data_IF_933257339559
#
_entry.id   IF_933257339559
#
_cell.length_a   1.000
_cell.length_b   1.000
_cell.length_c   1.000
_cell.angle_alpha   90.00
_cell.angle_beta   90.00
_cell.angle_gamma   90.00
#
_symmetry.space_group_name_H-M   'P 1'
#
loop_
_entity.id
_entity.type
_entity.pdbx_description
1 polymer ?
#
# COMPACT_ATOMS: atom_id res chain seq x y z
N UNK A 1 66.74 14.19 -38.63
CA UNK A 1 66.80 12.89 -38.20
C UNK A 1 66.51 13.26 -36.77
N UNK A 2 65.82 13.69 -36.17
CA UNK A 2 64.68 13.50 -34.98
C UNK A 2 63.67 14.38 -34.62
N UNK A 3 62.96 15.00 -35.67
CA UNK A 3 61.73 15.69 -35.50
C UNK A 3 60.39 14.85 -34.76
N UNK A 4 60.29 13.96 -35.98
CA UNK A 4 59.50 12.80 -35.63
C UNK A 4 59.46 12.13 -34.69
N UNK A 5 60.44 11.40 -33.79
CA UNK A 5 60.51 10.62 -32.60
C UNK A 5 60.31 11.88 -31.47
N UNK A 6 60.48 13.04 -31.48
CA UNK A 6 60.03 14.06 -30.47
C UNK A 6 58.49 14.53 -30.72
N UNK A 7 57.80 14.35 -31.85
CA UNK A 7 56.58 14.68 -32.14
C UNK A 7 55.42 13.14 -31.14
N UNK A 8 55.97 11.84 -31.86
CA UNK A 8 55.41 10.52 -31.56
C UNK A 8 55.62 10.96 -29.50
N UNK A 9 56.63 10.96 -29.24
CA UNK A 9 56.67 11.63 -27.82
C UNK A 9 55.89 12.60 -27.04
N UNK A 10 55.52 13.44 -27.60
CA UNK A 10 54.47 14.52 -27.08
C UNK A 10 53.28 13.85 -26.80
N UNK A 11 52.77 13.18 -28.25
CA UNK A 11 51.60 12.64 -28.80
C UNK A 11 51.13 11.37 -27.79
N UNK A 12 51.89 10.76 -27.14
CA UNK A 12 51.82 9.47 -26.35
C UNK A 12 51.33 10.32 -25.26
N UNK A 13 52.25 11.30 -24.75
CA UNK A 13 52.32 11.75 -23.39
C UNK A 13 50.83 12.48 -23.01
N UNK A 14 50.21 13.32 -24.22
CA UNK A 14 48.64 13.96 -24.69
C UNK A 14 48.20 12.55 -24.47
N UNK A 15 48.44 11.60 -25.14
CA UNK A 15 46.88 10.51 -24.84
C UNK A 15 47.20 9.97 -23.44
N UNK A 16 48.22 9.76 -22.92
CA UNK A 16 48.31 9.51 -21.78
C UNK A 16 47.50 10.36 -20.20
N UNK A 17 47.35 11.29 -20.68
CA UNK A 17 47.16 13.09 -19.84
C UNK A 17 45.24 12.37 -20.14
N UNK A 18 45.35 12.63 -21.34
CA UNK A 18 43.54 12.66 -21.68
C UNK A 18 43.25 11.57 -21.19
N UNK A 19 43.87 10.06 -21.42
CA UNK A 19 43.05 8.63 -20.30
C UNK A 19 42.70 8.81 -19.13
N UNK A 20 43.93 9.57 -18.90
CA UNK A 20 44.22 9.30 -16.81
C UNK A 20 42.99 10.48 -16.66
N UNK A 21 42.56 11.67 -17.13
CA UNK A 21 41.63 12.90 -17.04
C UNK A 21 40.15 12.08 -17.51
N UNK A 22 40.10 11.42 -18.45
CA UNK A 22 38.62 10.64 -18.40
C UNK A 22 38.60 9.37 -17.28
N UNK A 23 39.62 8.69 -17.08
CA UNK A 23 39.31 7.68 -15.95
C UNK A 23 38.93 8.37 -14.37
N UNK A 24 39.57 9.97 -14.21
CA UNK A 24 39.44 10.12 -12.99
C UNK A 24 37.67 10.89 -12.95
N UNK A 25 37.33 11.47 -14.40
CA UNK A 25 35.88 12.18 -14.38
C UNK A 25 34.85 11.20 -14.31
N UNK A 26 35.04 9.82 -15.18
CA UNK A 26 34.13 8.59 -15.15
C UNK A 26 33.96 8.01 -13.58
N UNK A 27 35.18 8.03 -12.72
CA UNK A 27 35.03 7.89 -11.41
C UNK A 27 34.55 8.83 -10.27
N UNK A 28 35.40 10.01 -10.66
CA UNK A 28 34.02 10.89 -10.23
C UNK A 28 32.57 10.79 -10.06
N UNK A 29 32.03 10.74 -11.48
CA UNK A 29 31.00 10.98 -12.02
C UNK A 29 30.05 9.75 -11.42
N UNK A 30 30.34 8.83 -11.01
CA UNK A 30 29.90 7.60 -9.95
C UNK A 30 29.29 8.31 -8.80
N UNK A 31 27.55 8.55 -8.94
CA UNK A 31 26.95 9.39 -7.99
C UNK A 31 26.47 8.05 -7.85
N UNK A 32 26.62 7.31 -6.09
CA UNK A 32 25.78 5.62 -5.70
C UNK A 32 24.30 6.53 -4.90
N UNK A 33 23.59 6.50 -5.67
CA UNK A 33 22.31 6.75 -5.39
C UNK A 33 21.58 5.57 -4.41
N UNK A 34 21.77 5.51 -3.45
CA UNK A 34 21.42 4.63 -2.60
C UNK A 34 19.90 5.68 -1.83
N UNK A 35 19.20 4.89 -2.43
CA UNK A 35 17.36 4.84 -1.75
C UNK A 35 17.93 5.28 -0.38
N UNK A 36 17.15 6.22 0.29
CA UNK A 36 16.96 6.65 1.70
C UNK A 36 16.19 5.23 2.35
N UNK A 37 16.50 4.32 3.32
CA UNK A 37 15.85 3.39 3.82
C UNK A 37 14.65 3.36 4.08
N UNK A 38 14.09 4.25 5.14
CA UNK A 38 13.14 4.56 5.47
C UNK A 38 11.95 4.85 4.23
N UNK A 39 11.85 5.41 3.29
CA UNK A 39 10.97 5.55 1.99
C UNK A 39 10.80 4.17 1.48
N UNK A 40 12.49 3.10 1.51
CA UNK A 40 12.19 1.83 0.99
C UNK A 40 11.52 0.78 1.78
N UNK A 41 11.15 1.10 3.03
CA UNK A 41 10.14 -0.14 4.34
C UNK A 41 8.95 0.62 3.80
N UNK A 42 8.66 1.62 4.18
CA UNK A 42 6.96 2.61 3.53
C UNK A 42 6.64 1.67 2.60
N UNK A 43 7.58 1.71 1.65
CA UNK A 43 6.66 1.57 0.29
C UNK A 43 6.41 -0.48 0.43
N UNK A 44 7.35 -0.59 1.24
CA UNK A 44 7.17 -1.96 1.57
C UNK A 44 5.85 -2.55 2.04
N UNK A 45 5.53 -1.76 3.46
CA UNK A 45 4.38 -1.85 4.19
C UNK A 45 3.28 -1.69 3.41
N UNK A 46 3.20 -0.73 2.33
CA UNK A 46 2.14 -0.37 1.83
C UNK A 46 2.26 -1.55 0.48
N UNK A 47 2.64 -2.25 0.24
CA UNK A 47 2.76 -3.21 -0.89
C UNK A 47 2.39 -4.49 0.34
N UNK A 48 2.56 -4.88 1.30
CA UNK A 48 1.97 -6.11 1.62
C UNK A 48 0.81 -5.67 2.40
N UNK A 49 0.03 -4.23 2.77
CA UNK A 49 -1.43 -4.00 3.05
C UNK A 49 -2.07 -3.86 2.04
N UNK A 50 -1.74 -3.67 0.58
CA UNK A 50 -2.16 -3.53 -0.30
C UNK A 50 -2.43 -4.97 -1.00
N UNK A 51 -1.33 -6.14 -0.75
CA UNK A 51 -1.58 -7.41 -1.03
C UNK A 51 -2.57 -8.25 -0.22
N UNK A 52 -2.50 -8.39 0.94
CA UNK A 52 -3.96 -8.32 1.51
C UNK A 52 -5.28 -7.82 1.31
N UNK A 53 -5.37 -6.76 0.95
CA UNK A 53 -6.79 -6.36 0.47
C UNK A 53 -7.10 -7.23 -0.53
N UNK A 54 -6.22 -7.07 -1.55
CA UNK A 54 -6.10 -8.01 -2.90
C UNK A 54 -6.22 -9.13 -2.86
N UNK A 55 -5.74 -10.11 -2.14
CA UNK A 55 -6.41 -11.55 -1.43
C UNK A 55 -7.44 -11.58 -1.01
N UNK A 56 -7.66 -10.92 -0.12
CA UNK A 56 -9.40 -10.57 0.73
C UNK A 56 -10.32 -10.42 -0.36
N UNK A 57 -10.07 -9.55 -1.81
CA UNK A 57 -10.93 -8.92 -2.86
C UNK A 57 -11.36 -10.52 -3.58
N UNK A 58 -10.25 -11.00 -4.10
CA UNK A 58 -9.78 -11.71 -5.06
C UNK A 58 -9.97 -13.39 -4.84
N UNK A 59 -9.48 -13.73 -3.41
CA UNK A 59 -9.18 -14.98 -3.12
C UNK A 59 -10.83 -16.28 -3.34
N UNK A 60 -10.76 -17.11 -3.67
CA UNK A 60 -12.29 -18.15 -4.05
C UNK A 60 -12.91 -18.22 -2.52
N UNK A 61 -14.01 -18.58 -2.54
CA UNK A 61 -14.43 -19.00 -1.11
C UNK A 61 -14.06 -20.39 -0.18
N UNK A 62 -13.17 -20.64 -1.17
CA UNK A 62 -12.70 -21.63 -0.30
C UNK A 62 -11.63 -21.41 0.02
N UNK A 63 -10.60 -20.47 0.26
CA UNK A 63 -9.42 -20.22 0.38
C UNK A 63 -9.39 -19.25 1.40
N UNK A 64 -10.90 -18.58 2.13
CA UNK A 64 -11.05 -17.24 2.62
C UNK A 64 -11.99 -17.28 3.03
N UNK A 65 -12.49 -16.85 4.40
CA UNK A 65 -13.91 -17.16 5.03
C UNK A 65 -14.63 -15.88 5.04
N UNK A 66 -14.02 -15.38 4.75
CA UNK A 66 -15.05 -14.37 3.74
C UNK A 66 -14.53 -13.21 3.05
N UNK A 67 -14.98 -12.62 1.46
CA UNK A 67 -14.18 -12.38 0.52
C UNK A 67 -14.49 -10.39 1.28
N UNK A 68 -13.75 -9.69 0.61
CA UNK A 68 -13.77 -8.00 1.53
C UNK A 68 -15.22 -7.35 0.45
N UNK A 69 -15.75 -7.88 -0.40
CA UNK A 69 -17.08 -7.37 -0.77
C UNK A 69 -18.22 -7.87 0.34
N UNK A 70 -17.90 -9.10 0.76
CA UNK A 70 -18.86 -9.44 1.66
C UNK A 70 -18.92 -8.99 3.09
N UNK A 71 -17.96 -8.96 2.96
CA UNK A 71 -17.19 -8.37 4.95
C UNK A 71 -17.88 -6.96 4.66
N UNK A 72 -17.38 -6.09 4.05
CA UNK A 72 -18.05 -4.85 3.46
C UNK A 72 -19.67 -4.55 3.34
N UNK A 73 -20.41 -5.51 2.99
CA UNK A 73 -21.26 -5.58 2.68
C UNK A 73 -22.30 -5.78 3.96
N UNK A 74 -21.50 -6.53 4.90
CA UNK A 74 -22.10 -7.25 6.10
C UNK A 74 -22.20 -6.13 7.30
N UNK A 75 -21.02 -5.40 7.09
CA UNK A 75 -21.01 -4.40 7.86
C UNK A 75 -22.41 -3.55 8.34
N UNK A 76 -22.70 -2.83 9.47
CA UNK A 76 -23.66 -1.88 9.53
C UNK A 76 -22.90 -0.21 9.84
N UNK A 77 -23.62 0.55 9.17
CA UNK A 77 -22.58 1.85 8.75
C UNK A 77 -23.12 2.53 10.04
N UNK A 78 -23.82 2.39 10.62
CA UNK A 78 -24.43 3.10 12.19
C UNK A 78 -23.60 2.59 13.18
N UNK A 79 -22.61 1.23 13.21
CA UNK A 79 -21.86 0.36 14.46
C UNK A 79 -20.43 0.76 13.51
N UNK A 80 -20.31 1.61 14.28
CA UNK A 80 -18.71 2.24 14.55
C UNK A 80 -17.72 1.62 15.47
N UNK A 81 -16.40 0.89 14.90
CA UNK A 81 -15.51 0.35 16.29
C UNK A 81 -15.29 1.08 17.29
N UNK A 82 -15.08 0.65 18.13
CA UNK A 82 -14.08 1.71 19.78
C UNK A 82 -13.04 0.81 20.00
N UNK A 83 -11.92 1.68 20.66
CA UNK A 83 -10.82 1.06 20.73
C UNK A 83 -10.65 0.56 22.00
N UNK A 84 -11.72 -0.12 22.73
CA UNK A 84 -12.14 -1.19 23.78
C UNK A 84 -12.36 -2.25 22.88
N UNK A 85 -12.10 -2.50 21.56
CA UNK A 85 -11.87 -3.85 21.25
C UNK A 85 -13.29 -4.58 20.25
N UNK A 86 -14.18 -3.66 20.45
CA UNK A 86 -15.67 -4.22 19.48
C UNK A 86 -15.90 -3.37 18.23
N UNK A 87 -15.40 -4.64 17.49
CA UNK A 87 -15.27 -4.78 16.30
C UNK A 87 -16.71 -5.44 14.98
N UNK A 88 -17.45 -5.34 14.52
CA UNK A 88 -18.75 -6.35 13.77
C UNK A 88 -18.05 -6.64 12.52
N UNK A 89 -17.16 -7.19 12.37
CA UNK A 89 -16.33 -7.42 11.60
C UNK A 89 -15.16 -8.57 12.14
N UNK A 90 -15.72 -9.58 12.82
CA UNK A 90 -14.70 -10.50 13.91
C UNK A 90 -13.73 -11.41 12.54
N UNK A 91 -14.39 -11.63 11.62
CA UNK A 91 -13.89 -12.57 10.70
C UNK A 91 -12.86 -11.82 9.37
N UNK A 92 -13.09 -10.89 9.24
CA UNK A 92 -12.48 -9.67 8.59
C UNK A 92 -10.99 -9.29 9.37
N UNK A 93 -11.46 -8.88 10.61
CA UNK A 93 -10.14 -9.12 11.54
C UNK A 93 -9.61 -10.09 11.55
N UNK A 94 -9.92 -11.46 11.91
CA UNK A 94 -8.84 -12.39 11.94
C UNK A 94 -8.59 -12.70 10.96
N UNK A 95 -8.81 -12.60 9.82
CA UNK A 95 -7.93 -13.02 7.99
C UNK A 95 -7.28 -11.99 8.14
N UNK A 96 -7.52 -10.60 8.19
CA UNK A 96 -6.16 -9.70 8.25
C UNK A 96 -5.23 -9.93 9.71
N UNK A 97 -6.04 -10.57 10.39
CA UNK A 97 -4.56 -10.52 11.38
C UNK A 97 -3.71 -11.65 11.08
N UNK A 98 -4.45 -13.16 10.03
CA UNK A 98 -3.55 -14.01 9.57
C UNK A 98 -2.56 -14.02 8.61
N UNK A 99 -2.86 -12.53 7.28
CA UNK A 99 -2.11 -12.17 6.45
C UNK A 99 -1.12 -11.18 6.90
N UNK A 100 -1.09 -10.05 7.95
CA UNK A 100 -0.19 -9.31 8.15
C UNK A 100 -0.08 -9.68 10.50
N UNK A 101 0.51 -11.00 10.25
CA UNK A 101 0.98 -11.58 11.58
C UNK A 101 2.01 -10.22 12.44
N UNK A 102 3.02 -9.78 11.73
CA UNK A 102 3.55 -8.62 12.71
C UNK A 102 3.58 -6.74 12.08
N UNK A 103 2.32 -6.88 11.77
CA UNK A 103 1.98 -5.45 11.77
C UNK A 103 0.59 -5.56 12.58
N UNK A 104 0.36 -4.38 13.13
CA UNK A 104 -0.75 -3.47 13.86
C UNK A 104 -1.17 -3.19 12.89
N UNK A 105 -2.70 -2.76 12.58
CA UNK A 105 -3.22 -2.37 12.09
C UNK A 105 -4.56 -1.46 12.23
N UNK A 106 -5.95 -0.73 11.33
CA UNK A 106 -6.98 -0.19 11.61
C UNK A 106 -7.32 -0.88 10.12
N UNK A 107 -9.01 -0.19 10.42
CA UNK A 107 -9.60 -0.53 9.11
C UNK A 107 -10.74 0.43 9.33
N UNK A 108 -10.29 1.40 8.20
CA UNK A 108 -11.61 2.30 8.37
C UNK A 108 -12.79 2.17 6.71
N UNK A 109 -13.79 2.55 6.72
CA UNK A 109 -14.47 2.45 5.37
C UNK A 109 -15.09 3.74 5.22
N UNK A 110 -14.35 4.03 3.89
CA UNK A 110 -15.05 5.18 3.62
C UNK A 110 -15.90 5.52 2.37
N UNK A 111 -16.95 6.17 1.94
CA UNK A 111 -18.37 6.17 1.55
C UNK A 111 -18.72 7.26 1.14
N UNK A 112 -19.61 8.26 0.55
CA UNK A 112 -19.97 9.04 0.19
C UNK A 112 -21.71 9.05 0.12
N UNK A 113 -22.13 9.75 1.31
CA UNK A 113 -23.32 9.48 1.90
C UNK A 113 -23.85 11.34 1.65
N UNK A 114 -24.79 11.09 1.23
CA UNK A 114 -25.77 12.87 0.49
C UNK A 114 -25.19 13.88 0.27
N UNK A 115 -23.71 13.24 -1.02
CA UNK A 115 -22.99 14.06 -1.45
C UNK A 115 -21.80 14.35 -0.57
N UNK A 116 -21.48 14.01 0.46
CA UNK A 116 -20.18 14.21 1.53
C UNK A 116 -19.73 12.77 1.87
N UNK A 117 -18.59 12.92 2.05
CA UNK A 117 -17.56 11.69 2.21
C UNK A 117 -18.15 11.50 3.50
N UNK A 118 -18.27 10.17 3.90
CA UNK A 118 -18.29 10.10 5.40
C UNK A 118 -17.19 8.59 5.56
N UNK A 119 -16.69 9.03 6.95
CA UNK A 119 -14.99 7.42 6.84
C UNK A 119 -15.67 7.30 8.53
N UNK A 120 -15.82 6.13 8.82
CA UNK A 120 -16.02 5.27 9.68
C UNK A 120 -14.91 4.15 9.84
N UNK A 121 -14.37 3.80 11.44
CA UNK A 121 -13.68 3.04 11.67
C UNK A 121 -14.40 1.77 12.13
N UNK A 122 -13.78 0.66 10.94
CA UNK A 122 -14.81 -0.12 10.93
C UNK A 122 -13.70 -1.92 12.29
N UNK A 123 -12.49 -1.42 12.23
CA UNK A 123 -11.40 -1.96 13.15
C UNK A 123 -10.36 -1.38 13.63
N UNK A 124 -10.57 -1.27 14.51
CA UNK A 124 -9.17 -0.59 15.25
C UNK A 124 -8.40 -1.37 16.52
N UNK A 125 -7.07 -1.52 16.57
CA UNK A 125 -6.37 -2.19 17.15
C UNK A 125 -5.54 -1.09 18.08
N UNK A 126 -5.15 -0.05 17.59
CA UNK A 126 -4.49 0.98 18.47
C UNK A 126 -4.43 2.18 17.57
N UNK A 127 -3.75 3.01 18.21
CA UNK A 127 -3.29 4.58 17.51
C UNK A 127 -1.96 4.19 16.17
N UNK A 128 -2.40 4.87 15.16
CA UNK A 128 -1.16 4.60 13.94
C UNK A 128 0.20 5.46 14.62
N UNK A 129 1.28 5.10 14.99
CA UNK A 129 2.45 5.55 14.68
C UNK A 129 2.83 6.77 13.05
N UNK A 130 3.77 7.28 13.43
CA UNK A 130 3.93 8.06 12.28
C UNK A 130 5.04 7.76 10.86
N UNK A 131 5.01 6.47 11.03
CA UNK A 131 5.24 5.28 9.69
C UNK A 131 4.33 4.78 9.64
N UNK A 132 3.11 5.33 9.80
CA UNK A 132 1.86 4.15 9.61
C UNK A 132 1.23 4.34 7.94
N UNK A 133 1.21 3.52 7.38
CA UNK A 133 0.95 3.53 5.93
C UNK A 133 -0.51 3.35 5.85
N UNK A 134 -0.91 3.62 4.58
CA UNK A 134 -2.56 3.72 4.36
C UNK A 134 -2.60 2.70 2.93
N UNK A 135 -2.87 1.39 2.97
CA UNK A 135 -3.33 0.32 1.84
C UNK A 135 -5.13 0.87 1.52
N UNK A 136 -5.25 1.03 0.26
CA UNK A 136 -6.68 1.34 -0.35
C UNK A 136 -6.80 0.25 -1.09
N UNK A 137 -8.77 0.32 -1.05
CA UNK A 137 -9.00 -0.89 -2.00
C UNK A 137 -10.21 -0.30 -2.08
N UNK A 138 -11.43 -0.50 -3.49
CA UNK A 138 -12.54 0.06 -3.75
C UNK A 138 -13.08 -1.52 -3.87
N UNK A 139 -14.81 -1.26 -3.61
CA UNK A 139 -15.70 -2.35 -3.53
C UNK A 139 -16.74 -2.15 -3.32
N UNK A 140 -17.85 -2.51 -4.55
CA UNK A 140 -19.00 -1.73 -4.80
C UNK A 140 -20.16 -3.38 -4.33
N UNK A 141 -20.54 -1.91 -3.80
CA UNK A 141 -21.69 -2.75 -3.24
C UNK A 141 -23.59 -2.91 -4.13
N UNK A 142 -23.97 -3.42 -4.30
CA UNK A 142 -25.21 -3.37 -4.92
C UNK A 142 -26.87 -3.97 -3.94
N UNK A 143 -27.29 -3.72 -4.02
CA UNK A 143 -28.93 -3.88 -3.14
C UNK A 143 -28.76 -5.57 -2.72
N UNK A 144 -29.11 -6.54 -3.88
CA UNK A 144 -28.40 -7.57 -3.79
C UNK A 144 -27.15 -7.97 -3.28
N UNK A 145 -26.18 -7.75 -3.13
CA UNK A 145 -24.90 -8.16 -2.15
C UNK A 145 -25.04 -7.84 -1.05
N UNK A 146 -25.29 -6.71 -0.64
CA UNK A 146 -26.12 -6.36 0.91
C UNK A 146 -26.80 -6.74 1.59
N UNK A 147 -27.97 -7.34 0.56
CA UNK A 147 -29.21 -8.30 1.02
C UNK A 147 -28.75 -9.83 1.31
N UNK A 148 -27.60 -10.27 0.47
CA UNK A 148 -27.06 -11.78 0.72
C UNK A 148 -26.47 -11.48 1.98
N UNK A 149 -25.26 -10.74 2.18
CA UNK A 149 -24.43 -10.44 3.35
C UNK A 149 -25.24 -10.39 4.39
N UNK A 150 -26.47 -10.25 4.53
CA UNK A 150 -27.48 -9.48 5.80
C UNK A 150 -27.25 -8.32 6.21
N UNK A 151 -26.50 -7.27 5.69
CA UNK A 151 -26.41 -5.80 6.31
C UNK A 151 -27.37 -4.96 5.91
N UNK A 152 -26.80 -3.58 6.38
CA UNK A 152 -28.23 -2.76 6.77
C UNK A 152 -27.88 -1.33 6.28
N UNK A 153 -27.51 -1.53 4.67
CA UNK A 153 -26.67 -0.53 4.06
C UNK A 153 -28.07 0.07 3.22
N UNK A 154 -28.44 1.59 3.50
CA UNK A 154 -29.20 2.13 2.50
C UNK A 154 -29.25 2.52 1.04
N UNK A 155 -29.19 1.41 0.13
CA UNK A 155 -28.85 1.27 -0.80
C UNK A 155 -30.21 1.20 -2.35
N UNK A 156 -30.81 1.71 -3.20
CA UNK A 156 -31.54 1.19 -3.81
C UNK A 156 -31.65 0.47 -4.50
N UNK A 157 -32.43 -0.53 -5.16
CA UNK A 157 -32.25 -1.75 -6.00
C UNK A 157 -31.84 -1.20 -7.51
N UNK A 158 -31.31 -0.36 -7.68
CA UNK A 158 -30.65 -0.19 -9.36
C UNK A 158 -29.30 0.43 -8.79
N UNK A 159 -29.15 0.97 -7.47
CA UNK A 159 -27.73 1.60 -6.99
C UNK A 159 -26.62 0.76 -7.32
N UNK A 160 -25.21 1.27 -7.09
CA UNK A 160 -24.28 1.25 -6.75
C UNK A 160 -23.94 2.35 -6.06
N UNK A 161 -23.26 1.43 -4.79
CA UNK A 161 -22.43 2.30 -4.03
C UNK A 161 -20.84 1.69 -3.91
N UNK A 162 -20.17 2.75 -4.01
CA UNK A 162 -18.72 2.52 -4.07
C UNK A 162 -18.31 2.68 -2.03
N UNK A 163 -17.51 1.69 -2.08
CA UNK A 163 -16.73 2.07 -0.40
C UNK A 163 -15.45 1.79 -0.72
N UNK A 164 -14.74 2.78 -0.04
CA UNK A 164 -13.20 2.59 -0.37
C UNK A 164 -12.74 1.93 1.13
N UNK A 165 -12.31 1.00 1.30
CA UNK A 165 -11.73 -0.12 1.93
C UNK A 165 -9.87 0.83 2.63
N UNK A 166 -9.93 1.46 3.68
CA UNK A 166 -8.73 2.36 3.95
C UNK A 166 -8.11 1.28 5.12
N UNK A 167 -6.94 0.39 4.77
CA UNK A 167 -6.03 -0.57 5.42
C UNK A 167 -4.90 0.57 6.24
N UNK A 168 -4.81 0.60 7.49
CA UNK A 168 -4.03 1.85 8.08
C UNK A 168 -3.08 0.87 8.54
N UNK A 169 -1.96 0.39 8.66
CA UNK A 169 -0.95 -0.55 8.94
C UNK A 169 0.42 -0.23 9.59
N UNK A 170 0.85 -0.72 10.47
CA UNK A 170 2.19 -0.14 11.26
C UNK A 170 3.10 -1.35 12.00
N UNK A 171 4.38 -0.68 12.19
CA UNK A 171 5.30 -2.12 12.79
C UNK A 171 5.35 -1.50 14.15
N UNK A 172 5.61 -2.08 15.47
CA UNK A 172 5.28 -1.83 16.97
C UNK A 172 6.73 -2.39 17.12
#
# INVERSE_FOLDING_TARGET
MNEDAQIHTIEGFAAAALMTMTALLVTESTVIITPQSELSLDVQLQEIASDALVVLDSAPDTAIECNLSESVAAWDPTSEATPDGSNNLEVLDSELEELLPSLVYNVDLAYVENGELTVRHAIIHGTPTEDSVVARRLVTLSNEIVEAAGGNWSISENEIRVVEVRLIAWQV
#
